data_IF_237472217551
#
_entry.id   IF_237472217551
#
_cell.length_a   1.000
_cell.length_b   1.000
_cell.length_c   1.000
_cell.angle_alpha   90.00
_cell.angle_beta   90.00
_cell.angle_gamma   90.00
#
_symmetry.space_group_name_H-M   'P 1'
#
loop_
_entity.id
_entity.type
_entity.pdbx_description
1 polymer ?
#
# COMPACT_ATOMS: atom_id res chain seq x y z
N UNK A 1 6.11 23.65 -14.05
CA UNK A 1 5.83 22.55 -13.04
C UNK A 1 7.25 21.77 -12.95
N UNK A 2 7.77 21.74 -11.66
CA UNK A 2 8.99 21.69 -11.39
C UNK A 2 9.04 19.47 -11.04
N UNK A 3 9.94 18.87 -12.01
CA UNK A 3 9.96 17.67 -11.63
C UNK A 3 10.19 16.77 -10.63
N UNK A 4 10.40 17.90 -9.62
CA UNK A 4 10.52 16.80 -7.94
C UNK A 4 8.83 16.97 -7.56
N UNK A 5 8.06 17.63 -7.75
CA UNK A 5 6.49 17.50 -7.88
C UNK A 5 5.93 16.12 -8.16
N UNK A 6 6.56 15.81 -9.61
CA UNK A 6 5.65 14.60 -10.24
C UNK A 6 6.76 13.61 -10.05
N UNK A 7 7.81 13.62 -9.19
CA UNK A 7 8.45 12.40 -8.15
C UNK A 7 7.97 12.02 -6.77
N UNK A 8 6.88 12.94 -6.01
CA UNK A 8 6.48 12.28 -5.10
C UNK A 8 5.34 12.06 -5.52
N UNK A 9 4.58 12.51 -6.19
CA UNK A 9 3.54 11.93 -6.67
C UNK A 9 3.40 10.40 -7.03
N UNK A 10 4.32 10.15 -8.26
CA UNK A 10 4.47 8.75 -8.32
C UNK A 10 4.84 7.78 -7.19
N UNK A 11 5.46 8.19 -6.32
CA UNK A 11 5.87 7.27 -5.63
C UNK A 11 4.85 7.17 -4.32
N UNK A 12 4.21 8.25 -4.04
CA UNK A 12 2.64 8.13 -3.29
C UNK A 12 1.73 7.15 -3.84
N UNK A 13 1.38 7.27 -5.40
CA UNK A 13 0.49 6.43 -6.14
C UNK A 13 1.27 5.19 -6.14
N UNK A 14 2.64 4.81 -6.36
CA UNK A 14 3.32 3.28 -6.20
C UNK A 14 2.71 2.73 -4.41
N UNK A 15 3.35 3.21 -3.54
CA UNK A 15 2.39 2.87 -2.36
C UNK A 15 1.38 2.51 -2.30
N UNK A 16 0.59 3.45 -2.69
CA UNK A 16 -1.05 3.18 -2.53
C UNK A 16 -1.42 1.85 -3.41
N UNK A 17 -1.14 1.42 -4.79
CA UNK A 17 -1.67 0.68 -5.60
C UNK A 17 -0.74 -0.80 -5.18
N UNK A 18 0.58 -0.64 -3.85
CA UNK A 18 0.87 -1.95 -3.25
C UNK A 18 -0.28 -2.43 -2.32
N UNK A 19 -0.67 -1.26 -1.64
CA UNK A 19 -1.23 -1.42 -0.53
C UNK A 19 -2.51 -1.77 -1.06
N UNK A 20 -3.50 -1.46 -1.78
CA UNK A 20 -4.58 -1.70 -2.11
C UNK A 20 -4.35 -3.46 -3.18
N UNK A 21 -3.43 -3.61 -3.72
CA UNK A 21 -3.04 -4.97 -3.60
C UNK A 21 -2.97 -5.98 -2.61
N UNK A 22 -2.52 -5.35 -1.55
CA UNK A 22 -2.15 -6.43 -0.65
C UNK A 22 -3.50 -6.15 0.54
N UNK A 23 -4.63 -5.60 0.19
CA UNK A 23 -5.83 -5.54 0.54
C UNK A 23 -7.07 -6.22 -0.27
N UNK A 24 -6.48 -6.50 -1.07
CA UNK A 24 -7.43 -7.61 -2.28
C UNK A 24 -6.86 -8.88 -2.16
N UNK A 25 -5.94 -8.96 -1.69
CA UNK A 25 -5.15 -10.52 -1.84
C UNK A 25 -4.70 -10.60 -0.30
N UNK A 26 -5.58 -11.37 0.54
CA UNK A 26 -5.38 -11.32 1.96
C UNK A 26 -4.53 -12.53 2.28
N UNK A 27 -3.30 -12.58 2.57
CA UNK A 27 -1.76 -13.29 2.78
C UNK A 27 -0.78 -12.89 1.98
N UNK A 28 -0.76 -12.00 0.48
CA UNK A 28 -0.25 -11.31 -0.11
C UNK A 28 0.69 -10.50 0.95
N UNK A 29 1.73 -11.39 0.73
CA UNK A 29 3.37 -10.40 1.27
C UNK A 29 3.62 -9.47 0.50
N UNK A 30 4.76 -8.72 0.83
CA UNK A 30 5.81 -8.31 0.17
C UNK A 30 6.89 -8.48 -1.21
N UNK A 31 6.82 -10.15 -0.64
CA UNK A 31 7.57 -11.05 -1.95
C UNK A 31 6.70 -11.37 -2.94
N UNK A 32 5.17 -11.34 -2.98
CA UNK A 32 4.32 -11.62 -3.70
C UNK A 32 4.12 -10.12 -4.73
N UNK A 33 4.29 -9.20 -3.80
CA UNK A 33 4.30 -8.14 -4.60
C UNK A 33 5.42 -8.06 -5.88
N UNK A 34 6.36 -8.88 -5.42
CA UNK A 34 7.62 -8.92 -6.90
C UNK A 34 7.36 -9.54 -8.15
N UNK A 35 5.94 -9.52 -8.11
CA UNK A 35 5.24 -9.99 -9.34
C UNK A 35 4.63 -9.20 -10.10
N UNK A 36 4.22 -8.26 -9.03
CA UNK A 36 3.03 -7.25 -9.85
C UNK A 36 4.44 -5.82 -10.28
N UNK A 37 4.93 -5.52 -8.97
CA UNK A 37 6.08 -4.36 -8.76
C UNK A 37 7.06 -4.28 -9.17
N UNK A 38 8.13 -3.78 -9.38
CA UNK A 38 9.55 -3.56 -9.68
C UNK A 38 10.32 -3.78 -8.35
N UNK A 39 11.47 -4.77 -8.38
CA UNK A 39 11.81 -4.94 -6.70
C UNK A 39 12.98 -3.75 -6.14
N UNK A 40 13.05 -3.01 -7.31
CA UNK A 40 13.08 -1.05 -6.75
C UNK A 40 12.30 -0.42 -6.09
N UNK A 41 11.16 -0.20 -6.16
CA UNK A 41 9.88 -0.28 -5.58
C UNK A 41 9.15 -0.81 -4.47
N UNK A 42 9.25 -2.06 -4.69
CA UNK A 42 9.10 -2.83 -3.27
C UNK A 42 9.96 -2.13 -2.27
N UNK A 43 11.65 -2.22 -2.48
CA UNK A 43 12.67 -2.17 -1.20
C UNK A 43 11.96 -0.78 -1.01
N UNK A 44 12.14 0.28 -1.32
CA UNK A 44 11.58 1.72 -1.08
C UNK A 44 10.27 2.07 -0.71
N UNK A 45 9.38 1.11 -1.10
CA UNK A 45 7.86 1.46 -0.44
C UNK A 45 6.94 0.06 -0.22
N UNK A 46 7.65 -1.00 0.34
CA UNK A 46 6.80 -2.20 0.60
C UNK A 46 6.40 -1.87 1.76
N UNK A 47 7.29 -1.81 2.73
CA UNK A 47 6.90 -1.16 3.91
C UNK A 47 6.13 -0.43 4.26
N UNK A 48 6.00 0.86 3.52
CA UNK A 48 4.87 1.82 3.84
C UNK A 48 3.62 1.07 3.19
N UNK A 49 3.55 0.40 2.27
CA UNK A 49 2.38 -0.17 1.43
C UNK A 49 1.91 -0.90 2.15
N UNK A 50 2.56 -2.16 3.25
CA UNK A 50 2.02 -2.90 3.89
C UNK A 50 1.66 -2.43 5.45
N UNK A 51 2.00 -0.89 5.95
CA UNK A 51 1.39 -0.68 7.11
C UNK A 51 0.15 0.39 6.79
N UNK A 52 0.22 0.62 5.09
CA UNK A 52 -1.35 1.05 4.69
C UNK A 52 -2.10 0.26 4.45
N UNK A 53 -2.04 -0.56 4.46
CA UNK A 53 -2.98 -2.03 4.15
C UNK A 53 -3.58 -2.42 5.40
N UNK A 54 -2.78 -2.72 6.26
CA UNK A 54 -3.04 -2.90 7.83
C UNK A 54 -3.84 -1.83 8.50
N UNK A 55 -3.23 -0.11 7.60
CA UNK A 55 -4.23 1.18 8.99
C UNK A 55 -5.83 1.09 8.44
N UNK A 56 -5.59 0.35 6.92
CA UNK A 56 -7.16 0.17 5.79
C UNK A 56 -8.36 -0.71 6.81
N UNK A 57 -7.21 -1.85 6.78
CA UNK A 57 -8.09 -2.89 7.71
C UNK A 57 -8.51 -2.54 9.01
N UNK A 58 -8.00 -1.80 9.92
CA UNK A 58 -8.18 -1.44 11.27
C UNK A 58 -9.27 -0.20 10.87
N UNK A 59 -9.29 0.60 10.01
CA UNK A 59 -10.75 1.29 10.10
C UNK A 59 -12.25 0.72 9.76
N UNK A 60 -11.89 -0.59 9.22
CA UNK A 60 -13.08 -1.39 8.72
C UNK A 60 -13.64 -2.57 9.94
N UNK A 61 -12.37 -2.67 10.86
CA UNK A 61 -12.95 -3.27 12.72
C UNK A 61 -13.37 -1.98 13.11
N UNK A 62 -12.86 -1.18 13.38
CA UNK A 62 -13.33 0.33 14.03
C UNK A 62 -15.00 0.78 14.03
N UNK A 63 -15.18 0.48 12.59
CA UNK A 63 -16.53 0.83 11.86
C UNK A 63 -17.19 -0.21 12.01
N UNK A 64 -17.08 -1.72 12.41
CA UNK A 64 -18.32 -2.36 12.69
C UNK A 64 -17.87 -2.08 14.33
N UNK A 65 -17.20 -1.89 15.36
CA UNK A 65 -17.37 -2.00 16.48
C UNK A 65 -18.56 -0.58 16.91
N UNK A 66 -19.34 -0.31 16.13
CA UNK A 66 -20.24 0.99 16.62
C UNK A 66 -22.23 0.39 15.91
N UNK A 67 -22.23 -0.48 15.73
CA UNK A 67 -23.31 -1.46 15.53
C UNK A 67 -23.84 -2.07 16.74
N UNK A 68 -23.81 -2.30 17.86
CA UNK A 68 -23.82 -3.08 18.95
C UNK A 68 -25.09 -2.28 20.06
#
# INVERSE_FOLDING_TARGET
>A
MTKALQRITDAERTTREMADHMRAYPGCTTGDLACHFPAGDIALYGDAAAKLALAGDTKRIDGRRSAQ
#
